data_IF_450747190587
#
_entry.id   IF_450747190587
#
_cell.length_a   1.000
_cell.length_b   1.000
_cell.length_c   1.000
_cell.angle_alpha   90.00
_cell.angle_beta   90.00
_cell.angle_gamma   90.00
#
_symmetry.space_group_name_H-M   'P 1'
#
loop_
_entity.id
_entity.type
_entity.pdbx_description
1 polymer ?
#
# COMPACT_ATOMS: atom_id res chain seq x y z
N UNK A 1 56.31 -21.36 31.18
CA UNK A 1 54.82 -20.84 31.93
C UNK A 1 54.66 -19.79 32.09
N UNK A 2 55.00 -18.71 31.59
CA UNK A 2 54.81 -17.09 31.75
C UNK A 2 53.81 -17.14 30.29
N UNK A 3 54.42 -17.15 29.25
CA UNK A 3 54.07 -16.50 28.27
C UNK A 3 52.43 -16.76 27.50
N UNK A 4 52.56 -18.46 28.18
CA UNK A 4 50.75 -19.17 27.94
C UNK A 4 49.72 -18.25 29.19
N UNK A 5 49.87 -17.84 30.14
CA UNK A 5 49.28 -16.92 30.84
C UNK A 5 48.95 -15.48 30.00
N UNK A 6 49.67 -14.62 29.73
CA UNK A 6 49.92 -13.77 28.85
C UNK A 6 48.47 -13.63 28.20
N UNK A 7 49.00 -14.88 26.74
CA UNK A 7 48.07 -15.09 25.94
C UNK A 7 46.53 -15.15 26.12
N UNK A 8 46.26 -16.01 27.34
CA UNK A 8 45.14 -16.01 27.71
C UNK A 8 45.15 -14.61 28.50
N UNK A 9 44.97 -14.04 29.03
CA UNK A 9 44.82 -12.55 29.24
C UNK A 9 44.44 -11.81 28.41
N UNK A 10 44.62 -12.16 27.06
CA UNK A 10 45.01 -11.22 26.02
C UNK A 10 43.51 -11.92 25.83
N UNK A 11 42.73 -12.66 25.88
CA UNK A 11 41.33 -13.35 24.86
C UNK A 11 40.73 -12.87 25.61
N UNK A 12 40.65 -12.77 26.76
CA UNK A 12 39.77 -12.24 27.64
C UNK A 12 39.48 -10.93 27.74
N UNK A 13 40.58 -9.93 27.29
CA UNK A 13 40.06 -8.60 27.09
C UNK A 13 40.13 -8.50 25.83
N UNK A 14 39.60 -9.10 24.79
CA UNK A 14 38.84 -9.22 23.51
C UNK A 14 37.82 -9.92 23.65
N UNK A 15 37.29 -10.22 24.23
CA UNK A 15 35.83 -11.08 24.86
C UNK A 15 35.03 -9.63 25.50
N UNK A 16 35.82 -9.09 26.03
CA UNK A 16 34.96 -7.95 26.62
C UNK A 16 34.44 -6.23 25.91
N UNK A 17 34.88 -6.50 25.10
CA UNK A 17 34.49 -5.94 23.59
C UNK A 17 33.13 -6.20 23.12
N UNK A 18 31.99 -6.31 24.11
CA UNK A 18 31.03 -6.81 23.48
C UNK A 18 29.54 -5.79 23.68
N UNK A 19 29.78 -4.44 24.19
CA UNK A 19 28.32 -3.90 24.44
C UNK A 19 28.27 -2.40 23.22
N UNK A 20 28.81 -2.88 22.09
CA UNK A 20 28.80 -1.41 21.33
C UNK A 20 27.40 -1.65 20.64
N UNK A 21 27.13 -3.29 20.56
CA UNK A 21 25.58 -3.48 19.62
C UNK A 21 24.65 -2.92 20.53
N UNK A 22 24.74 -2.38 21.84
CA UNK A 22 23.44 -1.83 22.75
C UNK A 22 23.68 -0.08 22.60
N UNK A 23 24.01 0.57 22.00
CA UNK A 23 24.19 1.84 21.57
C UNK A 23 24.05 1.93 20.18
N UNK A 24 23.31 1.22 19.03
CA UNK A 24 22.19 1.06 18.37
C UNK A 24 20.59 1.46 18.89
N UNK A 25 20.53 2.95 19.32
CA UNK A 25 19.35 3.24 19.40
C UNK A 25 18.29 3.59 18.28
N UNK A 26 17.64 2.57 18.27
CA UNK A 26 16.30 2.92 17.63
C UNK A 26 15.72 3.82 18.15
N UNK A 27 16.15 5.05 17.76
CA UNK A 27 14.58 6.17 18.13
C UNK A 27 13.59 5.87 17.53
N UNK A 28 13.27 5.34 18.14
CA UNK A 28 11.20 4.99 17.91
C UNK A 28 11.08 6.44 18.87
N UNK A 29 10.40 7.33 17.80
CA UNK A 29 10.02 8.55 18.31
C UNK A 29 8.39 8.09 18.34
N UNK A 30 8.19 8.49 19.48
CA UNK A 30 6.46 8.23 19.74
C UNK A 30 6.12 9.19 19.15
N UNK A 31 5.46 9.50 18.46
CA UNK A 31 3.97 10.65 18.02
C UNK A 31 3.01 10.59 19.07
N UNK A 32 3.05 12.16 19.79
CA UNK A 32 1.25 12.01 20.67
C UNK A 32 0.48 10.99 20.38
N UNK A 33 -0.03 10.89 21.41
CA UNK A 33 -1.71 9.80 20.74
C UNK A 33 -2.49 10.82 19.97
N UNK A 34 -2.97 10.58 18.84
CA UNK A 34 -4.51 11.58 18.95
C UNK A 34 -5.50 10.98 19.43
N UNK A 35 -6.18 11.88 20.40
CA UNK A 35 -6.90 12.01 21.57
C UNK A 35 -8.62 11.94 21.28
N UNK A 36 -8.86 12.12 19.50
CA UNK A 36 -10.26 12.11 19.65
C UNK A 36 -10.94 10.86 19.38
N UNK A 37 -12.19 11.18 19.22
CA UNK A 37 -13.39 10.68 19.11
C UNK A 37 -13.80 11.73 18.52
N UNK A 38 -14.27 11.17 17.25
CA UNK A 38 -15.36 12.13 16.35
C UNK A 38 -16.39 13.36 16.98
N UNK A 39 -15.98 14.16 16.58
CA UNK A 39 -16.77 15.30 16.86
C UNK A 39 -16.69 15.82 15.70
N UNK A 40 -17.89 16.33 15.00
CA UNK A 40 -17.47 17.17 13.57
C UNK A 40 -17.47 18.49 14.43
N UNK A 41 -17.03 19.64 13.39
CA UNK A 41 -17.47 20.84 13.06
C UNK A 41 -16.53 21.23 11.65
N UNK A 42 -18.34 21.66 10.95
CA UNK A 42 -18.06 21.88 9.84
C UNK A 42 -18.36 20.41 9.09
N UNK A 43 -19.67 19.53 8.77
CA UNK A 43 -19.31 18.22 8.42
C UNK A 43 -19.34 18.81 7.33
N UNK A 44 -17.31 18.04 6.61
CA UNK A 44 -17.13 17.99 5.23
C UNK A 44 -15.48 18.32 5.39
N UNK A 45 -14.87 18.67 6.30
CA UNK A 45 -13.22 19.60 6.72
C UNK A 45 -12.50 18.12 7.52
N UNK A 46 -11.71 17.60 7.25
CA UNK A 46 -10.66 16.88 8.03
C UNK A 46 -9.91 17.19 8.04
N UNK A 47 -9.37 17.05 9.73
CA UNK A 47 -8.87 17.97 10.80
C UNK A 47 -7.74 16.76 10.81
N UNK A 48 -6.07 17.34 10.60
CA UNK A 48 -4.87 16.42 11.26
C UNK A 48 -3.95 17.42 12.05
N UNK A 49 -3.78 16.96 13.22
CA UNK A 49 -2.75 16.85 14.40
C UNK A 49 -1.52 16.81 14.07
N UNK A 50 -1.11 15.55 13.44
CA UNK A 50 0.16 15.17 13.50
C UNK A 50 0.40 14.05 12.13
N UNK A 51 1.29 13.84 11.54
CA UNK A 51 1.80 12.91 10.25
C UNK A 51 0.72 11.75 10.36
N UNK A 52 0.29 10.58 11.11
CA UNK A 52 -0.23 9.98 11.20
C UNK A 52 -1.79 10.44 10.60
N UNK A 53 -2.21 11.47 11.45
CA UNK A 53 -3.79 11.72 10.55
C UNK A 53 -3.64 12.41 9.42
N UNK A 54 -2.74 13.06 9.16
CA UNK A 54 -2.46 13.38 7.37
C UNK A 54 -2.50 11.57 6.58
N UNK A 55 -2.00 10.73 6.99
CA UNK A 55 -1.89 9.45 6.46
C UNK A 55 -3.57 8.72 6.62
N UNK A 56 -3.99 8.70 7.93
CA UNK A 56 -5.27 8.30 7.97
C UNK A 56 -6.27 8.78 6.90
N UNK A 57 -6.28 10.62 6.81
CA UNK A 57 -7.46 11.12 6.64
C UNK A 57 -7.10 10.91 4.94
N UNK A 58 -5.88 11.27 4.85
CA UNK A 58 -5.85 10.27 3.02
C UNK A 58 -7.02 8.92 2.77
N UNK A 59 -6.34 7.95 3.50
CA UNK A 59 -6.96 6.61 3.17
C UNK A 59 -8.03 6.73 3.60
N UNK A 60 -8.67 7.76 4.08
CA UNK A 60 -10.09 7.65 4.42
C UNK A 60 -11.08 8.52 3.10
N UNK A 61 -10.19 9.37 2.78
CA UNK A 61 -10.71 10.15 1.22
C UNK A 61 -10.66 9.02 0.27
N UNK A 62 -9.51 8.09 0.19
CA UNK A 62 -9.55 7.30 -0.99
C UNK A 62 -10.33 5.79 -0.86
N UNK A 63 -10.63 5.75 0.85
CA UNK A 63 -11.44 4.55 0.68
C UNK A 63 -12.92 5.16 -0.02
N UNK A 64 -13.33 6.56 0.36
CA UNK A 64 -14.33 7.22 -0.06
C UNK A 64 -14.34 8.01 -1.59
N UNK A 65 -13.28 7.30 -2.29
CA UNK A 65 -12.89 7.65 -3.84
C UNK A 65 -13.51 8.95 -4.34
N UNK A 66 -12.74 10.06 -3.17
CA UNK A 66 -12.74 11.24 -2.94
C UNK A 66 -11.52 11.89 -4.13
N UNK A 67 -11.92 12.49 -5.13
CA UNK A 67 -11.23 13.33 -5.51
C UNK A 67 -10.51 14.45 -5.37
N UNK A 68 -11.16 15.43 -4.43
CA UNK A 68 -11.00 16.61 -3.91
C UNK A 68 -11.44 16.80 -2.52
N UNK A 69 -10.75 17.56 -1.97
CA UNK A 69 -10.60 17.52 -0.10
C UNK A 69 -9.83 18.67 0.57
N UNK A 70 -10.49 19.32 1.51
CA UNK A 70 -9.69 20.22 1.94
C UNK A 70 -9.39 19.32 3.79
N UNK A 71 -8.38 19.73 4.12
CA UNK A 71 -7.94 19.22 5.19
C UNK A 71 -7.51 20.28 6.00
N UNK A 72 -7.43 20.41 7.41
CA UNK A 72 -6.72 21.64 8.32
C UNK A 72 -6.40 21.24 8.95
N UNK A 73 -4.65 21.25 8.57
CA UNK A 73 -3.76 20.85 9.76
C UNK A 73 -3.30 21.77 10.94
N UNK A 74 -3.23 21.30 12.11
CA UNK A 74 -2.94 22.08 13.46
C UNK A 74 -1.50 21.82 13.64
N UNK A 75 -0.71 21.94 14.49
CA UNK A 75 0.44 21.87 15.30
C UNK A 75 1.18 21.73 14.47
N UNK A 76 1.54 22.50 13.06
CA UNK A 76 2.74 22.78 12.39
C UNK A 76 3.08 24.14 12.77
N UNK A 77 4.32 24.53 12.36
CA UNK A 77 5.09 25.99 12.88
C UNK A 77 5.17 26.30 12.14
N UNK A 78 5.92 25.85 10.48
CA UNK A 78 6.43 26.76 9.45
C UNK A 78 5.83 25.87 8.01
N UNK A 79 6.27 26.44 6.59
CA UNK A 79 5.72 25.76 5.66
C UNK A 79 6.26 24.60 5.28
N UNK A 80 7.67 24.32 6.02
CA UNK A 80 8.63 23.65 5.36
C UNK A 80 8.54 22.31 5.66
N UNK A 81 7.97 22.51 7.12
CA UNK A 81 7.48 20.92 8.08
C UNK A 81 6.08 20.45 7.61
N UNK A 82 5.49 21.53 7.32
CA UNK A 82 3.96 21.32 6.21
C UNK A 82 4.56 20.39 5.23
N UNK A 83 5.46 21.01 4.21
CA UNK A 83 5.48 20.59 2.85
C UNK A 83 6.27 18.96 3.13
N UNK A 84 7.07 18.60 4.12
CA UNK A 84 7.91 17.20 4.16
C UNK A 84 6.69 16.33 4.80
N UNK A 85 5.86 16.90 5.79
CA UNK A 85 4.77 16.00 6.00
C UNK A 85 3.79 15.50 4.58
N UNK A 86 3.37 16.21 4.25
CA UNK A 86 2.62 15.74 2.92
C UNK A 86 3.34 15.66 2.09
N UNK A 87 4.22 15.60 1.95
CA UNK A 87 5.26 14.92 1.13
C UNK A 87 5.61 13.54 1.16
N UNK A 88 5.80 13.26 2.54
CA UNK A 88 5.86 11.70 3.12
C UNK A 88 4.97 11.17 2.85
N UNK A 89 3.31 11.78 3.50
CA UNK A 89 2.31 10.66 3.57
C UNK A 89 2.05 10.57 2.24
N UNK A 90 1.64 11.50 1.43
CA UNK A 90 1.08 11.09 0.11
C UNK A 90 2.22 9.95 -0.70
N UNK A 91 3.80 9.86 -0.51
CA UNK A 91 4.22 8.80 -0.83
C UNK A 91 4.09 7.65 0.02
N UNK A 92 4.10 7.28 1.07
CA UNK A 92 3.72 6.33 2.06
C UNK A 92 2.11 6.04 1.84
N UNK A 93 1.46 6.36 1.28
CA UNK A 93 0.03 6.29 1.16
C UNK A 93 -0.17 5.62 0.01
N UNK A 94 0.47 6.28 -1.37
CA UNK A 94 0.79 5.70 -2.76
C UNK A 94 1.84 4.50 -3.11
N UNK A 95 2.66 4.25 -2.31
CA UNK A 95 3.61 3.12 -2.19
C UNK A 95 3.54 2.22 -0.99
N UNK A 96 3.34 2.15 0.37
CA UNK A 96 3.15 1.43 1.77
C UNK A 96 2.53 1.05 1.73
N UNK A 97 1.23 1.87 1.79
CA UNK A 97 -0.40 1.51 2.08
C UNK A 97 -0.95 0.30 1.15
N UNK A 98 -1.43 -0.56 1.47
CA UNK A 98 -2.03 -1.16 0.29
C UNK A 98 -3.43 -1.18 -0.66
N UNK A 99 -4.32 0.30 0.14
CA UNK A 99 -5.32 0.58 -0.36
C UNK A 99 -4.67 1.90 -1.02
N UNK A 100 -4.15 2.35 -1.03
CA UNK A 100 -3.28 3.42 -2.13
C UNK A 100 -2.70 2.77 -2.98
N UNK A 101 -1.49 2.27 -2.52
CA UNK A 101 -1.03 1.67 -3.95
C UNK A 101 -1.87 1.02 -5.16
N UNK A 102 -2.91 0.25 -4.49
CA UNK A 102 -4.05 -0.60 -5.19
C UNK A 102 -4.98 0.57 -5.88
N UNK A 103 -5.73 1.77 -5.63
CA UNK A 103 -6.15 2.65 -5.96
C UNK A 103 -5.77 3.82 -6.56
N UNK A 104 -4.85 4.49 -6.53
CA UNK A 104 -4.81 5.74 -6.77
C UNK A 104 -3.41 5.96 -7.49
N UNK A 105 -3.44 6.77 -8.84
CA UNK A 105 -2.30 7.01 -9.61
C UNK A 105 -1.63 7.68 -9.10
N UNK A 106 -1.99 9.25 -8.36
CA UNK A 106 -0.76 10.26 -7.70
C UNK A 106 -1.81 11.28 -7.05
N UNK A 107 -1.11 11.38 -6.01
CA UNK A 107 -1.86 12.71 -5.19
C UNK A 107 -0.91 13.98 -5.44
N UNK A 108 -1.72 15.06 -4.89
CA UNK A 108 -0.77 16.43 -5.29
C UNK A 108 -1.67 17.18 -3.88
N UNK A 109 -1.02 17.93 -2.84
CA UNK A 109 -1.11 18.70 -1.78
C UNK A 109 -0.52 19.70 -1.78
N UNK A 110 -1.90 20.88 -1.69
CA UNK A 110 -0.49 22.42 -1.58
C UNK A 110 -1.51 23.14 -0.35
N UNK A 111 -0.42 23.62 0.33
CA UNK A 111 -0.59 24.13 1.45
C UNK A 111 -0.71 25.98 1.74
N UNK A 112 -1.68 26.41 2.38
CA UNK A 112 -1.80 27.64 2.62
C UNK A 112 -2.02 28.21 4.56
N UNK A 113 -1.11 28.49 4.61
CA UNK A 113 -0.97 29.16 5.98
C UNK A 113 -2.59 30.11 6.41
N UNK A 114 -3.30 29.95 7.51
CA UNK A 114 -4.13 30.62 7.69
C UNK A 114 -3.97 30.92 9.57
N UNK A 115 -4.79 31.75 10.05
CA UNK A 115 -4.70 32.21 11.64
C UNK A 115 -4.66 30.97 12.49
N UNK A 116 -3.96 30.06 12.82
CA UNK A 116 -3.21 29.19 13.95
C UNK A 116 -3.69 27.82 13.34
N UNK A 117 -3.69 27.79 11.82
CA UNK A 117 -3.84 26.13 11.08
C UNK A 117 -3.63 26.30 9.82
N UNK A 118 -2.90 25.44 9.13
CA UNK A 118 -3.11 25.24 7.68
C UNK A 118 -3.29 24.82 7.09
N UNK A 119 -4.31 25.26 6.10
CA UNK A 119 -5.33 24.49 4.97
C UNK A 119 -4.36 23.88 4.10
N UNK A 120 -5.05 22.94 3.99
CA UNK A 120 -4.41 21.80 2.73
C UNK A 120 -5.58 21.62 1.67
N UNK A 121 -5.29 21.57 0.50
CA UNK A 121 -6.10 21.42 -0.92
C UNK A 121 -5.14 20.17 -1.01
N UNK A 122 -5.83 19.31 -1.61
CA UNK A 122 -5.60 17.86 -1.86
C UNK A 122 -6.42 17.49 -2.76
N UNK A 123 -6.12 17.00 -4.01
CA UNK A 123 -6.37 16.18 -4.97
C UNK A 123 -5.62 14.88 -5.25
N UNK A 124 -6.42 13.66 -5.53
CA UNK A 124 -6.86 12.47 -5.72
C UNK A 124 -6.78 11.88 -7.22
N UNK A 125 -6.07 11.40 -8.11
CA UNK A 125 -6.11 10.88 -8.75
C UNK A 125 -6.24 9.40 -9.21
N UNK A 126 -7.28 8.18 -9.42
CA UNK A 126 -7.38 7.44 -9.00
C UNK A 126 -7.13 6.26 -10.48
N UNK A 127 -6.25 5.17 -10.11
CA UNK A 127 -6.27 3.90 -11.45
C UNK A 127 -7.63 3.01 -11.42
N UNK A 128 -8.60 3.10 -10.42
CA UNK A 128 -9.25 1.92 -10.07
C UNK A 128 -10.90 2.98 -9.64
N UNK A 129 -11.87 2.35 -10.16
CA UNK A 129 -13.14 3.19 -10.10
C UNK A 129 -13.17 3.27 -8.73
N UNK A 130 -14.77 3.81 -8.57
CA UNK A 130 -15.43 4.02 -7.33
C UNK A 130 -15.63 2.72 -6.62
N UNK A 131 -16.33 2.05 -7.76
CA UNK A 131 -16.98 0.69 -7.81
C UNK A 131 -16.25 -0.62 -7.20
N UNK A 132 -14.61 -0.44 -7.74
CA UNK A 132 -14.05 -1.55 -8.05
C UNK A 132 -13.39 -1.58 -6.32
N UNK A 133 -12.88 -0.06 -5.98
CA UNK A 133 -12.77 0.24 -4.29
C UNK A 133 -13.19 -0.21 -3.19
N UNK A 134 -14.69 -0.41 -4.02
CA UNK A 134 -15.85 -0.82 -2.89
C UNK A 134 -16.25 -2.22 -2.78
N UNK A 135 -16.12 -3.17 -3.92
CA UNK A 135 -15.95 -3.99 -4.49
C UNK A 135 -14.81 -5.20 -3.72
N UNK A 136 -13.40 -4.37 -2.75
CA UNK A 136 -12.20 -4.59 -2.21
C UNK A 136 -12.89 -6.03 -1.20
N UNK A 137 -13.12 -7.07 -1.24
CA UNK A 137 -12.79 -7.97 -0.50
C UNK A 137 -12.08 -7.82 0.80
N UNK A 138 -12.83 -8.02 2.51
CA UNK A 138 -11.52 -7.95 3.52
C UNK A 138 -11.90 -9.62 3.53
N UNK A 139 -10.92 -10.30 3.91
CA UNK A 139 -10.60 -11.53 4.70
C UNK A 139 -9.24 -11.62 5.81
N UNK A 140 -10.10 -12.22 6.77
CA UNK A 140 -8.88 -12.10 7.78
C UNK A 140 -7.86 -13.11 7.83
N UNK A 141 -7.27 -13.92 6.41
CA UNK A 141 -6.14 -14.66 6.45
C UNK A 141 -6.60 -15.03 4.93
N UNK A 142 -5.00 -15.95 4.43
CA UNK A 142 -5.42 -16.34 2.93
C UNK A 142 -5.91 -17.47 2.68
N UNK A 143 -6.06 -18.52 4.00
CA UNK A 143 -7.20 -19.86 3.96
C UNK A 143 -8.65 -19.37 3.50
N UNK A 144 -9.03 -17.83 3.47
CA UNK A 144 -10.82 -17.48 2.68
C UNK A 144 -10.18 -17.41 1.12
N UNK A 145 -8.91 -17.42 0.78
CA UNK A 145 -9.22 -17.28 -0.71
C UNK A 145 -9.50 -18.08 -1.34
N UNK A 146 -9.80 -19.35 -1.58
CA UNK A 146 -9.60 -20.52 -2.14
C UNK A 146 -11.54 -19.94 -2.44
N UNK A 147 -12.24 -20.04 -1.76
CA UNK A 147 -13.41 -19.61 -1.12
C UNK A 147 -14.14 -18.38 -2.21
N UNK A 148 -13.80 -17.23 -1.95
CA UNK A 148 -13.58 -16.22 -2.60
C UNK A 148 -13.61 -15.91 -3.80
N UNK A 149 -12.43 -16.68 -4.66
CA UNK A 149 -11.96 -16.85 -5.70
C UNK A 149 -13.08 -17.59 -6.50
N UNK A 150 -14.07 -18.88 -5.84
CA UNK A 150 -14.89 -19.79 -6.32
C UNK A 150 -16.12 -18.74 -6.39
N UNK A 151 -16.70 -17.95 -5.66
CA UNK A 151 -17.51 -17.19 -5.29
C UNK A 151 -17.67 -16.33 -6.90
N UNK A 152 -16.53 -15.82 -6.50
CA UNK A 152 -16.35 -14.79 -8.05
C UNK A 152 -16.18 -15.48 -9.12
N UNK A 153 -15.72 -16.70 -9.82
CA UNK A 153 -16.08 -17.27 -11.05
C UNK A 153 -17.40 -17.91 -10.83
N UNK A 154 -18.27 -18.27 -9.63
CA UNK A 154 -19.58 -18.56 -10.13
C UNK A 154 -20.57 -17.12 -10.55
N UNK A 155 -20.32 -15.82 -9.56
CA UNK A 155 -20.70 -15.00 -10.15
C UNK A 155 -20.28 -14.33 -11.42
N UNK A 156 -19.30 -14.85 -12.35
CA UNK A 156 -18.47 -14.34 -13.80
C UNK A 156 -17.90 -13.21 -13.23
N UNK A 157 -17.61 -13.10 -12.33
CA UNK A 157 -16.27 -11.94 -11.74
C UNK A 157 -15.62 -12.34 -13.22
N UNK A 158 -14.66 -10.74 -13.75
CA UNK A 158 -12.99 -10.84 -14.73
C UNK A 158 -12.27 -10.68 -13.23
N UNK A 159 -12.74 -9.44 -12.22
CA UNK A 159 -11.60 -9.67 -11.59
C UNK A 159 -12.28 -9.41 -10.12
N UNK A 160 -11.36 -9.80 -8.97
CA UNK A 160 -11.07 -9.80 -7.63
C UNK A 160 -10.18 -9.17 -6.91
N UNK A 161 -10.04 -8.14 -6.21
CA UNK A 161 -9.41 -7.47 -5.30
C UNK A 161 -9.47 -8.08 -3.64
N UNK A 162 -8.87 -8.70 -3.05
CA UNK A 162 -8.74 -8.93 -1.61
C UNK A 162 -7.66 -8.38 -0.53
N UNK A 163 -8.11 -7.84 0.21
CA UNK A 163 -7.40 -7.56 1.64
C UNK A 163 -7.24 -8.69 2.69
N UNK A 164 -6.28 -8.85 2.67
CA UNK A 164 -5.47 -9.70 4.10
C UNK A 164 -5.47 -8.96 5.53
N UNK A 165 -5.69 -9.42 6.31
CA UNK A 165 -5.69 -9.03 7.69
C UNK A 165 -4.49 -9.66 8.04
N UNK A 166 -4.12 -11.09 7.99
CA UNK A 166 -2.97 -12.10 8.36
C UNK A 166 -2.21 -13.17 7.25
N UNK A 167 -1.47 -12.60 6.81
CA UNK A 167 -0.47 -13.34 6.04
C UNK A 167 -0.25 -14.79 6.00
N UNK A 168 0.32 -14.79 7.45
CA UNK A 168 1.28 -15.55 8.17
C UNK A 168 2.36 -16.13 6.84
N UNK A 169 3.26 -17.35 6.84
CA UNK A 169 4.50 -18.03 6.38
C UNK A 169 4.28 -18.44 4.88
N UNK A 170 4.89 -17.95 4.07
CA UNK A 170 4.85 -18.10 2.77
C UNK A 170 3.88 -17.71 1.95
N UNK A 171 2.90 -16.45 2.29
CA UNK A 171 2.18 -16.35 1.81
C UNK A 171 1.64 -15.77 0.28
N UNK A 172 2.15 -15.83 -0.52
CA UNK A 172 2.91 -15.75 -1.56
C UNK A 172 2.62 -17.28 -2.16
N UNK A 173 3.16 -17.95 -1.84
CA UNK A 173 3.40 -19.24 -2.24
C UNK A 173 1.93 -20.02 -2.61
N UNK A 174 1.19 -19.87 -1.29
CA UNK A 174 -0.03 -20.36 -1.02
C UNK A 174 -1.28 -19.54 -2.10
N UNK A 175 -0.99 -18.91 -2.32
CA UNK A 175 -1.56 -17.36 -2.94
C UNK A 175 -1.76 -18.89 -4.29
N UNK A 176 -0.20 -18.76 -5.38
CA UNK A 176 0.11 -19.37 -5.96
C UNK A 176 -0.58 -20.44 -6.55
N UNK A 177 -0.19 -21.49 -4.84
CA UNK A 177 -1.08 -22.89 -4.75
C UNK A 177 -2.57 -22.92 -5.02
N UNK A 178 -3.44 -21.73 -4.23
CA UNK A 178 -4.39 -22.39 -4.18
C UNK A 178 -5.27 -21.53 -5.53
N UNK A 179 -4.73 -20.70 -6.70
CA UNK A 179 -4.81 -20.47 -7.79
C UNK A 179 -4.99 -21.40 -8.97
N UNK A 180 -3.46 -22.18 -8.86
CA UNK A 180 -3.10 -23.15 -9.46
C UNK A 180 -4.38 -24.28 -9.10
N UNK A 181 -4.90 -24.65 -7.82
CA UNK A 181 -5.82 -25.69 -7.72
C UNK A 181 -6.61 -25.71 -8.12
N UNK A 182 -7.18 -24.28 -7.96
CA UNK A 182 -8.71 -23.75 -8.35
C UNK A 182 -9.10 -24.18 -9.61
N UNK A 183 -7.95 -23.47 -10.68
CA UNK A 183 -7.75 -23.48 -11.80
C UNK A 183 -8.06 -24.95 -12.47
N UNK A 184 -6.88 -26.02 -11.84
CA UNK A 184 -7.47 -27.42 -12.41
C UNK A 184 -8.68 -28.18 -12.18
N UNK A 185 -9.17 -27.68 -10.79
CA UNK A 185 -10.58 -28.19 -10.53
C UNK A 185 -11.42 -27.48 -11.39
N UNK A 186 -11.73 -26.21 -11.72
CA UNK A 186 -12.60 -25.87 -12.54
C UNK A 186 -12.25 -26.15 -14.32
N UNK A 187 -11.23 -27.15 -14.43
CA UNK A 187 -10.76 -27.40 -16.02
C UNK A 187 -10.11 -26.01 -16.67
N UNK A 188 -9.61 -25.23 -15.85
CA UNK A 188 -9.25 -23.74 -16.45
C UNK A 188 -7.98 -23.53 -17.02
N UNK A 189 -7.16 -25.35 -16.36
CA UNK A 189 -5.71 -24.92 -16.80
C UNK A 189 -5.30 -24.87 -18.85
N UNK A 190 -6.15 -24.91 -19.63
CA UNK A 190 -5.86 -24.15 -20.91
C UNK A 190 -6.10 -22.68 -21.01
N UNK A 191 -6.80 -22.22 -20.02
CA UNK A 191 -6.77 -20.64 -20.57
C UNK A 191 -5.88 -19.82 -20.05
N UNK A 192 -5.91 -18.90 -20.45
CA UNK A 192 -4.58 -17.69 -20.14
C UNK A 192 -4.93 -17.62 -18.59
N UNK A 193 -3.41 -17.98 -18.01
CA UNK A 193 -2.94 -18.16 -16.59
C UNK A 193 -3.70 -16.38 -16.03
N UNK A 194 -3.96 -16.32 -15.08
CA UNK A 194 -4.91 -14.98 -14.12
C UNK A 194 -3.19 -14.19 -13.91
N UNK A 195 -3.49 -13.18 -13.99
CA UNK A 195 -2.41 -12.13 -13.65
C UNK A 195 -3.23 -12.09 -12.05
N UNK A 196 -1.80 -11.98 -10.96
CA UNK A 196 -2.00 -11.46 -9.78
C UNK A 196 -1.27 -10.64 -9.58
N UNK A 197 -1.57 -9.52 -8.62
CA UNK A 197 -0.99 -8.42 -8.67
C UNK A 197 -0.74 -8.25 -7.14
N UNK A 198 0.02 -8.01 -6.59
CA UNK A 198 0.46 -7.56 -5.09
C UNK A 198 0.70 -6.03 -4.50
N UNK A 199 -0.37 -5.67 -3.27
CA UNK A 199 -0.24 -4.22 -2.62
C UNK A 199 -0.34 -3.97 -1.65
N UNK A 200 0.70 -3.53 -1.18
CA UNK A 200 2.15 -2.64 -2.14
C UNK A 200 2.96 -3.59 -2.58
N UNK A 201 3.76 -3.27 -3.74
CA UNK A 201 4.15 -4.07 -4.43
C UNK A 201 6.00 -4.36 -3.98
N UNK A 202 6.04 -3.38 -3.27
CA UNK A 202 7.25 -3.82 -2.27
C UNK A 202 7.19 -3.71 -0.64
N UNK A 203 7.56 -4.54 0.22
CA UNK A 203 7.09 -4.39 1.65
C UNK A 203 5.86 -5.67 2.00
N UNK A 204 5.17 -5.24 3.74
CA UNK A 204 4.33 -6.18 3.52
C UNK A 204 2.90 -5.82 2.48
N UNK A 205 2.82 -6.61 1.75
CA UNK A 205 1.77 -6.98 1.37
C UNK A 205 0.68 -6.93 1.76
N UNK A 206 -0.67 -6.17 1.50
CA UNK A 206 -2.02 -6.37 2.54
C UNK A 206 -3.09 -6.55 1.77
N UNK A 207 -2.77 -6.49 0.08
CA UNK A 207 -4.09 -6.83 -0.75
C UNK A 207 -3.09 -7.27 -2.14
N UNK A 208 -4.18 -8.04 -2.79
CA UNK A 208 -4.12 -9.22 -3.82
C UNK A 208 -5.40 -8.94 -5.04
N UNK A 209 -4.78 -8.57 -6.01
CA UNK A 209 -5.58 -8.19 -7.06
C UNK A 209 -5.33 -9.58 -8.06
N UNK A 210 -6.96 -10.11 -8.28
CA UNK A 210 -6.54 -11.28 -9.56
C UNK A 210 -7.67 -11.21 -10.73
N UNK A 211 -6.74 -10.56 -11.99
CA UNK A 211 -7.35 -10.63 -13.36
C UNK A 211 -7.48 -11.94 -14.05
N UNK A 212 -8.56 -12.42 -14.39
CA UNK A 212 -8.82 -13.64 -14.37
C UNK A 212 -9.08 -13.64 -15.76
N UNK A 213 -9.63 -12.51 -16.76
CA UNK A 213 -9.72 -12.18 -17.82
C UNK A 213 -8.56 -11.32 -18.56
N UNK A 214 -7.59 -12.29 -19.89
CA UNK A 214 -6.81 -11.68 -20.38
C UNK A 214 -7.39 -10.31 -21.34
N UNK A 215 -6.68 -9.27 -20.92
CA UNK A 215 -7.05 -7.77 -21.98
C UNK A 215 -6.10 -8.49 -23.15
N UNK A 216 -6.68 -9.08 -24.00
CA UNK A 216 -6.03 -8.77 -25.59
C UNK A 216 -6.00 -7.15 -25.44
N UNK A 217 -5.05 -6.61 -25.52
CA UNK A 217 -4.03 -5.40 -26.43
C UNK A 217 -4.63 -5.61 -28.03
N UNK A 218 -5.93 -5.04 -28.07
CA UNK A 218 -5.68 -5.32 -29.51
C UNK A 218 -4.65 -4.72 -30.17
N UNK A 219 -4.21 -6.08 -30.48
CA UNK A 219 -2.55 -5.57 -31.37
C UNK A 219 -3.49 -4.90 -32.61
N UNK A 220 -2.96 -3.21 -32.87
CA UNK A 220 -3.15 -2.55 -34.71
C UNK A 220 -2.84 -3.33 -36.01
N UNK A 221 -2.99 -4.37 -36.28
CA UNK A 221 -3.37 -4.39 -37.03
C UNK A 221 -3.80 -3.66 -38.45
N UNK A 222 -3.07 -2.38 -38.62
CA UNK A 222 -3.30 -1.43 -39.34
C UNK A 222 -1.62 -0.72 -39.83
N UNK A 223 -1.04 -1.27 -40.55
CA UNK A 223 -0.30 -1.19 -41.57
C UNK A 223 0.57 -1.33 -41.82
N UNK A 224 0.24 -2.39 -43.27
CA UNK A 224 1.23 -3.13 -44.44
C UNK A 224 0.39 -3.35 -45.45
N UNK A 225 -0.98 -2.29 -46.06
CA UNK A 225 -1.41 -2.25 -47.56
C UNK A 225 -0.80 -1.02 -48.14
N UNK A 226 -0.54 0.02 -47.40
CA UNK A 226 -0.28 1.09 -48.40
C UNK A 226 1.08 1.61 -48.96
N UNK A 227 1.85 0.73 -49.35
CA UNK A 227 3.26 0.94 -50.57
C UNK A 227 3.30 0.20 -51.78
N UNK A 228 1.82 0.12 -52.51
CA UNK A 228 1.99 -0.88 -53.70
C UNK A 228 0.92 -0.18 -54.54
N UNK A 229 0.50 1.15 -54.99
CA UNK A 229 -0.26 2.28 -55.89
C UNK A 229 0.32 3.49 -55.33
N UNK A 230 1.41 3.85 -55.97
CA UNK A 230 1.90 5.16 -56.35
C UNK A 230 3.00 4.95 -57.79
N UNK A 231 3.20 4.38 -58.73
CA UNK A 231 3.95 4.60 -59.61
C UNK A 231 3.40 5.64 -60.92
#
# INVERSE_FOLDING_TARGET
MRLRRLLGLLCVCLALTGCSALLERDYATVEPHSSRFWESEAAGTLRAENYQDIVNDLLILIGQHTESATVRLYNYEDDVTVADALERATTEVQQETSMGAYAVEYITASSRSQRGYYEISIQISYRRTAEQIQAVVNATSIEALPSLLETALDEGRTELAVRIGYWGEDGQARVEEAVAQLREARGLTETPAWTIAYYPAEGPVGLIEFVMESQETPVSEENEENLAEES
#
